data_IF_497732446120
#
_entry.id   IF_497732446120
#
_cell.length_a   1.000
_cell.length_b   1.000
_cell.length_c   1.000
_cell.angle_alpha   90.00
_cell.angle_beta   90.00
_cell.angle_gamma   90.00
#
_symmetry.space_group_name_H-M   'P 1'
#
loop_
_entity.id
_entity.type
_entity.pdbx_description
1 polymer ?
#
# COMPACT_ATOMS: atom_id res chain seq x y z
N UNK A 1 10.80 -19.06 18.46
CA UNK A 1 9.45 -18.72 19.66
C UNK A 1 9.73 -17.03 20.09
N UNK A 2 8.48 -16.12 19.58
CA UNK A 2 8.88 -15.09 20.02
C UNK A 2 8.44 -14.71 21.62
N UNK A 3 8.78 -14.37 22.54
CA UNK A 3 8.79 -14.00 23.85
C UNK A 3 7.23 -13.39 24.65
N UNK A 4 6.39 -13.67 24.85
CA UNK A 4 4.48 -13.21 24.67
C UNK A 4 5.00 -12.29 25.05
N UNK A 5 5.63 -11.32 26.23
CA UNK A 5 6.10 -10.05 26.62
C UNK A 5 6.34 -9.42 25.39
N UNK A 6 6.56 -9.66 24.09
CA UNK A 6 6.67 -8.99 23.44
C UNK A 6 4.73 -8.25 22.44
N UNK A 7 3.95 -9.38 22.88
CA UNK A 7 2.63 -8.87 21.93
C UNK A 7 1.94 -8.39 23.07
N UNK A 8 1.76 -8.56 23.97
CA UNK A 8 1.22 -8.10 25.41
C UNK A 8 1.59 -6.32 25.52
N UNK A 9 2.66 -5.99 25.18
CA UNK A 9 3.09 -4.89 24.74
C UNK A 9 2.87 -4.12 23.85
N UNK A 10 2.33 -4.87 22.52
CA UNK A 10 1.52 -4.34 21.37
C UNK A 10 0.00 -4.14 21.41
N UNK A 11 -0.41 -4.58 22.58
CA UNK A 11 -2.17 -4.75 22.36
C UNK A 11 -2.62 -4.42 23.51
N UNK A 12 -2.07 -3.72 24.68
CA UNK A 12 -2.15 -2.65 25.65
C UNK A 12 -2.16 -1.34 25.02
N UNK A 13 -3.14 -1.57 24.33
CA UNK A 13 -3.64 -0.25 23.26
C UNK A 13 -4.10 1.40 23.57
N UNK A 14 -3.98 1.87 22.46
CA UNK A 14 -4.04 3.74 22.69
C UNK A 14 -5.44 4.12 23.60
N UNK A 15 -6.52 2.52 24.50
CA UNK A 15 -7.51 2.73 25.29
C UNK A 15 -6.90 2.84 26.41
N UNK A 16 -5.94 2.61 27.30
CA UNK A 16 -5.46 2.12 28.35
C UNK A 16 -4.48 3.51 29.08
N UNK A 17 -4.21 4.49 27.82
CA UNK A 17 -3.63 5.69 27.79
C UNK A 17 -4.63 6.67 28.59
N UNK A 18 -5.95 6.78 28.53
CA UNK A 18 -7.09 7.14 29.04
C UNK A 18 -7.09 6.75 30.48
N UNK A 19 -6.89 5.42 30.72
CA UNK A 19 -6.78 5.38 32.58
C UNK A 19 -5.66 5.47 32.88
N UNK A 20 -4.83 5.78 32.34
CA UNK A 20 -3.52 6.34 32.98
C UNK A 20 -3.14 7.65 33.30
N UNK A 21 -3.93 8.44 32.14
CA UNK A 21 -4.68 9.79 32.33
C UNK A 21 -5.23 9.93 33.72
N UNK A 22 -6.43 8.98 33.91
CA UNK A 22 -7.13 9.24 35.01
C UNK A 22 -6.30 9.16 36.52
N UNK A 23 -5.48 7.84 36.28
CA UNK A 23 -4.45 8.03 37.27
C UNK A 23 -3.36 8.95 37.75
N UNK A 24 -2.82 9.55 36.77
CA UNK A 24 -2.17 10.25 37.11
C UNK A 24 -2.69 11.62 37.53
N UNK A 25 -3.88 12.07 37.48
CA UNK A 25 -4.65 13.23 37.45
C UNK A 25 -5.13 12.82 39.06
N UNK A 26 -5.26 11.84 39.50
CA UNK A 26 -5.55 11.29 41.03
C UNK A 26 -4.64 11.49 41.58
N UNK A 27 -3.17 10.89 41.19
CA UNK A 27 -1.98 11.53 41.72
C UNK A 27 -1.63 12.60 42.39
N UNK A 28 -2.19 13.80 41.29
CA UNK A 28 -1.41 14.89 41.40
C UNK A 28 -1.95 16.16 42.85
N UNK A 29 -3.33 15.24 43.22
CA UNK A 29 -3.87 16.02 44.16
C UNK A 29 -2.77 15.49 45.38
N UNK A 30 -2.50 14.46 45.09
CA UNK A 30 -1.84 13.76 46.33
C UNK A 30 0.11 13.72 46.74
N UNK A 31 0.38 14.28 45.24
CA UNK A 31 1.94 14.45 45.14
C UNK A 31 2.47 15.22 43.84
N UNK A 32 2.01 16.16 43.39
CA UNK A 32 2.62 17.11 42.39
C UNK A 32 3.95 16.68 41.48
N UNK A 33 4.83 16.62 42.44
CA UNK A 33 6.13 15.95 41.87
C UNK A 33 6.04 15.18 41.14
N UNK A 34 5.33 13.70 41.67
CA UNK A 34 5.54 12.11 41.61
C UNK A 34 4.38 12.56 40.34
N UNK A 35 2.90 13.37 40.07
CA UNK A 35 2.45 13.45 38.71
C UNK A 35 3.05 13.77 37.28
N UNK A 36 4.16 14.77 37.66
CA UNK A 36 4.66 15.32 36.63
C UNK A 36 5.61 14.40 36.01
N UNK A 37 6.61 13.46 37.09
CA UNK A 37 7.24 12.12 36.74
C UNK A 37 6.49 11.11 35.62
N UNK A 38 5.25 10.89 36.22
CA UNK A 38 4.67 10.17 35.50
C UNK A 38 4.10 10.62 34.26
N UNK A 39 3.48 11.77 33.99
CA UNK A 39 3.19 12.33 32.95
C UNK A 39 4.25 12.51 32.03
N UNK A 40 5.51 12.69 32.18
CA UNK A 40 6.83 12.46 31.07
C UNK A 40 6.84 10.94 30.79
N UNK A 41 7.15 10.19 31.82
CA UNK A 41 6.96 8.61 31.24
C UNK A 41 6.21 8.22 30.37
N UNK A 42 4.55 8.45 30.94
CA UNK A 42 3.48 8.29 30.17
C UNK A 42 3.42 8.68 28.79
N UNK A 43 3.88 10.01 28.13
CA UNK A 43 4.13 10.92 26.94
C UNK A 43 5.49 9.63 26.21
N UNK A 44 6.19 9.85 27.02
CA UNK A 44 7.29 8.93 26.47
C UNK A 44 6.88 7.78 25.70
N UNK A 45 6.12 6.68 26.89
CA UNK A 45 5.62 5.51 26.24
C UNK A 45 4.42 5.54 24.96
N UNK A 46 3.75 6.56 25.33
CA UNK A 46 3.01 6.95 24.24
C UNK A 46 3.73 7.36 22.84
N UNK A 47 4.64 8.25 22.66
CA UNK A 47 5.41 8.20 21.32
C UNK A 47 5.68 6.86 21.01
N UNK A 48 6.36 6.53 22.18
CA UNK A 48 7.03 5.05 22.06
C UNK A 48 5.99 3.99 21.43
N UNK A 49 4.84 4.15 21.32
CA UNK A 49 3.55 3.11 21.20
C UNK A 49 3.83 3.30 19.61
N UNK A 50 3.35 4.70 18.79
CA UNK A 50 4.25 4.63 17.40
C UNK A 50 5.08 4.50 16.49
N UNK A 51 5.43 3.63 16.95
CA UNK A 51 7.09 3.68 16.42
C UNK A 51 6.70 2.14 15.62
N UNK A 52 6.08 0.94 16.36
CA UNK A 52 6.44 -0.42 15.39
C UNK A 52 5.38 0.27 14.23
N UNK A 53 4.25 0.84 14.27
CA UNK A 53 3.36 1.29 12.89
C UNK A 53 4.01 1.85 11.87
N UNK A 54 4.96 3.00 12.24
CA UNK A 54 5.80 3.13 11.34
C UNK A 54 6.59 2.55 10.51
N UNK A 55 7.36 1.53 11.28
CA UNK A 55 8.04 0.55 11.02
C UNK A 55 7.86 -0.04 9.81
N UNK A 56 6.78 -0.70 10.29
CA UNK A 56 5.53 -1.36 9.80
C UNK A 56 5.22 -0.67 8.21
N UNK A 57 5.18 0.05 7.74
CA UNK A 57 4.94 0.88 6.63
C UNK A 57 6.05 1.18 6.02
N UNK A 58 6.87 1.40 6.53
CA UNK A 58 8.30 1.66 6.06
C UNK A 58 9.00 0.30 5.40
N UNK A 59 8.59 -0.64 6.12
CA UNK A 59 8.85 -2.15 5.78
C UNK A 59 8.20 -2.76 5.10
N UNK A 60 6.71 -2.41 4.61
CA UNK A 60 5.66 -2.90 3.80
C UNK A 60 6.18 -2.30 2.59
N UNK A 61 6.19 -1.00 2.59
CA UNK A 61 7.17 -0.03 0.97
C UNK A 61 7.79 -0.13 0.52
N UNK A 62 9.09 -1.04 1.04
CA UNK A 62 10.53 -1.39 1.16
C UNK A 62 10.69 -2.62 0.24
N UNK A 63 9.53 -3.71 1.06
CA UNK A 63 9.32 -4.99 0.27
C UNK A 63 7.89 -4.67 -0.67
N UNK A 64 7.01 -4.15 -0.85
CA UNK A 64 6.53 -3.98 -2.33
C UNK A 64 7.20 -3.48 -3.45
N UNK A 65 7.98 -3.00 -3.25
CA UNK A 65 9.52 -2.57 -4.62
C UNK A 65 10.20 -3.95 -4.71
N UNK A 66 9.91 -4.71 -4.05
CA UNK A 66 10.67 -6.13 -4.69
C UNK A 66 10.01 -7.05 -5.81
N UNK A 67 8.82 -6.80 -6.06
CA UNK A 67 7.92 -7.57 -7.04
C UNK A 67 7.45 -6.86 -8.11
N UNK A 68 7.09 -6.94 -9.31
CA UNK A 68 6.77 -6.71 -10.46
C UNK A 68 5.59 -6.47 -10.03
N UNK A 69 5.10 -7.48 -9.61
CA UNK A 69 3.42 -7.56 -9.19
C UNK A 69 3.45 -8.71 -7.64
N UNK A 70 2.31 -8.03 -6.48
CA UNK A 70 2.17 -8.71 -5.92
C UNK A 70 0.45 -8.49 -5.53
N UNK A 71 0.46 -9.99 -4.60
CA UNK A 71 -1.02 -9.55 -4.07
C UNK A 71 -1.24 -9.14 -2.55
N UNK A 72 -2.33 -8.96 -2.54
CA UNK A 72 -2.26 -8.68 -0.95
C UNK A 72 -2.44 -9.21 0.40
N UNK A 73 -2.88 -10.95 -0.24
CA UNK A 73 -2.72 -12.16 0.53
C UNK A 73 -1.25 -12.67 0.63
N UNK A 74 0.08 -12.35 -0.59
CA UNK A 74 1.02 -12.45 -0.26
C UNK A 74 1.70 -11.92 0.59
N UNK A 75 1.78 -10.46 0.97
CA UNK A 75 1.94 -9.76 1.82
C UNK A 75 1.22 -10.14 3.32
N UNK A 76 0.26 -10.39 3.25
CA UNK A 76 -0.25 -11.22 4.69
C UNK A 76 0.26 -11.73 5.08
N UNK A 77 0.52 -13.38 4.41
CA UNK A 77 1.41 -13.92 4.84
C UNK A 77 2.68 -13.60 5.29
N UNK A 78 3.58 -12.79 4.37
CA UNK A 78 5.23 -12.64 4.91
C UNK A 78 4.91 -11.93 6.01
N UNK A 79 3.98 -10.82 6.29
CA UNK A 79 4.17 -9.96 7.39
C UNK A 79 3.55 -10.85 8.28
N UNK A 80 3.09 -11.86 8.70
CA UNK A 80 2.36 -12.41 9.34
C UNK A 80 1.14 -11.31 9.83
N UNK A 81 0.64 -10.89 9.47
CA UNK A 81 -0.72 -9.98 9.95
C UNK A 81 -1.85 -10.24 9.27
N UNK A 82 -2.82 -9.83 9.92
CA UNK A 82 -4.86 -10.09 9.50
C UNK A 82 -4.44 -9.17 8.11
N UNK A 83 -5.24 -10.12 7.43
CA UNK A 83 -5.23 -9.54 6.20
C UNK A 83 -6.15 -8.36 5.78
N UNK A 84 -7.16 -8.30 6.75
CA UNK A 84 -7.32 -6.71 6.69
C UNK A 84 -6.62 -5.41 6.93
N UNK A 85 -5.51 -6.06 8.28
CA UNK A 85 -4.70 -4.21 8.31
C UNK A 85 -4.09 -4.37 6.73
N UNK A 86 -3.35 -5.36 6.28
CA UNK A 86 -2.81 -5.13 5.17
C UNK A 86 -3.38 -4.54 4.00
N UNK A 87 -4.78 -5.01 3.90
CA UNK A 87 -6.21 -4.42 2.88
C UNK A 87 -6.00 -3.05 3.09
N UNK A 88 -6.18 -2.44 4.58
CA UNK A 88 -6.04 -0.90 5.03
C UNK A 88 -5.13 -0.15 4.62
N UNK A 89 -4.36 -0.59 4.86
CA UNK A 89 -2.65 -0.20 4.15
C UNK A 89 -2.33 0.33 3.24
N UNK A 90 -2.80 -0.94 2.04
CA UNK A 90 -2.44 -0.59 0.44
C UNK A 90 -3.89 0.45 0.36
N UNK A 91 -4.75 0.31 0.68
CA UNK A 91 -6.25 1.26 0.22
C UNK A 91 -5.53 2.38 0.67
N UNK A 92 -5.00 2.77 2.14
CA UNK A 92 -4.36 4.12 2.37
C UNK A 92 -3.51 4.87 1.03
N UNK A 93 -2.49 3.60 0.48
CA UNK A 93 -1.27 3.56 -0.25
C UNK A 93 -2.33 4.10 -2.09
N UNK A 94 -3.13 3.26 -1.78
CA UNK A 94 -4.18 3.40 -3.36
C UNK A 94 -4.80 5.10 -3.16
N UNK A 95 -5.17 5.31 -2.68
CA UNK A 95 -5.99 6.95 -2.46
C UNK A 95 -5.08 8.16 -2.81
N UNK A 96 -3.45 7.87 -2.80
CA UNK A 96 -2.46 9.00 -3.13
C UNK A 96 -1.70 8.77 -3.84
N UNK A 97 -1.90 8.20 -4.88
CA UNK A 97 -1.45 7.61 -6.29
C UNK A 97 -0.44 8.13 -7.03
N UNK A 98 -1.27 9.08 -7.62
CA UNK A 98 -0.91 10.14 -8.99
C UNK A 98 0.51 10.60 -9.56
N UNK A 99 1.20 11.06 -8.45
CA UNK A 99 2.43 11.47 -8.70
C UNK A 99 3.66 10.14 -8.17
N UNK A 100 2.90 8.99 -8.18
CA UNK A 100 3.88 7.83 -7.75
C UNK A 100 4.18 6.87 -8.61
N UNK A 101 5.22 6.21 -9.25
CA UNK A 101 5.73 5.58 -10.68
C UNK A 101 5.07 4.18 -9.93
N UNK A 102 4.66 3.41 -9.29
CA UNK A 102 3.94 2.39 -8.83
C UNK A 102 2.60 2.36 -8.96
N UNK A 103 1.70 1.65 -9.12
CA UNK A 103 0.30 1.58 -8.64
C UNK A 103 -0.39 0.43 -8.44
N UNK A 104 -1.46 0.99 -7.22
CA UNK A 104 -2.50 -0.21 -6.79
C UNK A 104 -3.86 -0.07 -7.10
N UNK A 105 -4.12 -1.13 -7.68
CA UNK A 105 -5.85 -1.83 -8.03
C UNK A 105 -6.15 -2.31 -7.16
N UNK A 106 -7.54 -2.37 -6.89
CA UNK A 106 -8.40 -3.36 -6.48
C UNK A 106 -9.17 -4.01 -7.37
N UNK A 107 -9.30 -5.28 -7.40
CA UNK A 107 -9.53 -6.24 -8.12
C UNK A 107 -9.89 -7.51 -7.75
N UNK A 108 -10.96 -8.24 -8.18
CA UNK A 108 -11.94 -9.45 -7.63
C UNK A 108 -11.23 -9.85 -6.28
N UNK A 109 -11.65 -8.52 -5.50
CA UNK A 109 -11.65 -8.43 -3.62
C UNK A 109 -10.73 -8.51 -2.95
N UNK A 110 -9.56 -7.93 -3.99
CA UNK A 110 -8.15 -8.19 -3.20
C UNK A 110 -7.64 -7.10 -4.02
N UNK A 111 -6.61 -6.48 -3.23
CA UNK A 111 -5.27 -5.64 -3.67
C UNK A 111 -4.31 -5.74 -4.46
N UNK A 112 -3.97 -5.33 -5.70
CA UNK A 112 -3.04 -5.98 -6.15
C UNK A 112 -2.19 -4.62 -6.56
N UNK A 113 -0.84 -4.65 -6.03
CA UNK A 113 0.44 -3.65 -6.68
C UNK A 113 1.30 -3.92 -7.69
N UNK A 114 1.27 -2.89 -8.44
CA UNK A 114 2.38 -3.05 -9.60
C UNK A 114 3.18 -2.06 -9.53
N UNK A 115 4.46 -2.75 -9.84
CA UNK A 115 6.08 -1.93 -9.77
C UNK A 115 5.62 -1.19 -11.12
N UNK A 116 6.82 0.29 -10.80
CA UNK A 116 7.44 0.84 -11.86
C UNK A 116 7.45 0.51 -13.08
N UNK A 117 8.29 -0.45 -13.12
CA UNK A 117 8.37 -1.68 -14.86
C UNK A 117 7.30 -1.72 -15.25
N UNK A 118 5.93 -2.29 -14.63
CA UNK A 118 5.19 -3.16 -15.10
C UNK A 118 4.17 -1.97 -15.65
N UNK A 119 4.22 -0.57 -14.83
CA UNK A 119 3.48 0.82 -15.03
C UNK A 119 4.57 1.24 -16.74
N UNK A 120 5.27 1.37 -16.41
CA UNK A 120 6.00 1.82 -17.63
C UNK A 120 6.07 1.00 -18.45
N UNK A 121 6.16 -0.02 -18.62
CA UNK A 121 6.01 -0.72 -19.86
C UNK A 121 4.43 -1.10 -20.32
N UNK A 122 3.64 -0.97 -19.24
CA UNK A 122 2.22 -0.80 -20.08
C UNK A 122 2.13 0.25 -20.62
N UNK A 123 2.83 1.57 -20.12
CA UNK A 123 2.56 3.41 -20.53
C UNK A 123 3.25 3.01 -22.04
N UNK A 124 4.27 2.17 -22.05
CA UNK A 124 4.84 2.89 -23.51
C UNK A 124 4.15 1.78 -24.47
N UNK A 125 3.43 0.22 -23.90
CA UNK A 125 2.45 -0.45 -25.43
C UNK A 125 1.41 0.42 -25.39
N UNK A 126 0.73 1.09 -24.81
CA UNK A 126 -0.49 1.90 -24.62
C UNK A 126 -0.19 2.96 -25.77
N UNK A 127 0.79 3.04 -25.49
CA UNK A 127 1.08 4.89 -26.55
C UNK A 127 1.13 4.61 -27.63
N UNK A 128 2.11 3.45 -28.01
CA UNK A 128 1.92 2.21 -29.20
C UNK A 128 0.80 2.20 -29.76
N UNK A 129 -0.34 2.02 -29.32
CA UNK A 129 -1.72 2.00 -30.02
C UNK A 129 -1.86 0.66 -29.63
N UNK A 130 -1.21 -0.56 -29.35
CA UNK A 130 -1.64 -1.64 -28.80
C UNK A 130 -2.99 -2.04 -28.42
N UNK A 131 -3.73 -2.96 -28.90
CA UNK A 131 -4.86 -3.96 -28.33
C UNK A 131 -4.95 -4.25 -27.07
N UNK A 132 -5.85 -4.50 -26.22
CA UNK A 132 -5.57 -5.17 -24.81
C UNK A 132 -5.33 -6.79 -24.89
N UNK A 133 -5.01 -6.92 -25.51
CA UNK A 133 -4.39 -8.55 -25.93
C UNK A 133 -2.93 -8.76 -26.24
N UNK A 134 -2.29 -7.70 -27.04
CA UNK A 134 -0.73 -7.18 -27.28
C UNK A 134 -0.33 -6.85 -26.74
N UNK A 135 -1.00 -6.21 -25.95
CA UNK A 135 -0.56 -5.20 -24.25
C UNK A 135 -0.32 -6.47 -23.33
N UNK A 136 -1.25 -7.51 -23.26
CA UNK A 136 -1.58 -8.64 -22.49
C UNK A 136 -0.24 -9.40 -22.53
N UNK A 137 0.02 -9.55 -23.59
CA UNK A 137 1.18 -10.42 -24.16
C UNK A 137 2.14 -9.92 -24.27
N UNK A 138 2.51 -8.57 -24.15
CA UNK A 138 3.71 -7.20 -23.71
C UNK A 138 3.99 -7.90 -21.96
N UNK A 139 3.02 -8.26 -21.32
CA UNK A 139 3.22 -7.68 -19.53
C UNK A 139 3.19 -8.88 -19.16
N UNK A 140 3.45 -10.23 -19.81
CA UNK A 140 3.46 -11.84 -19.22
C UNK A 140 4.47 -11.85 -17.89
N UNK A 141 5.90 -10.98 -18.85
CA UNK A 141 6.86 -11.59 -18.04
C UNK A 141 6.41 -10.57 -16.74
N UNK A 142 5.72 -9.27 -16.74
CA UNK A 142 5.83 -8.28 -15.44
C UNK A 142 4.75 -9.64 -14.48
N UNK A 143 4.07 -10.52 -14.84
CA UNK A 143 3.38 -11.15 -13.98
C UNK A 143 1.83 -10.74 -14.16
N UNK A 144 1.42 -9.74 -15.54
CA UNK A 144 -0.21 -9.52 -15.47
C UNK A 144 -0.36 -10.82 -16.54
N UNK A 145 -1.29 -11.04 -16.15
CA UNK A 145 -2.29 -12.44 -16.56
C UNK A 145 -3.43 -12.69 -17.27
N UNK A 146 -3.91 -10.79 -16.96
CA UNK A 146 -5.05 -11.30 -17.14
C UNK A 146 -6.16 -10.22 -17.71
N UNK A 147 -6.85 -9.73 -18.97
CA UNK A 147 -7.59 -8.82 -19.50
C UNK A 147 -8.13 -8.19 -18.51
N UNK A 148 -8.68 -8.72 -17.64
CA UNK A 148 -9.45 -7.73 -16.72
C UNK A 148 -8.06 -6.70 -15.91
N UNK A 149 -7.16 -7.71 -15.60
CA UNK A 149 -5.89 -6.42 -14.92
C UNK A 149 -5.53 -5.48 -15.51
N UNK A 150 -5.63 -5.89 -17.26
CA UNK A 150 -4.72 -4.37 -18.17
C UNK A 150 -6.15 -3.43 -18.06
N UNK A 151 -7.36 -3.77 -18.50
CA UNK A 151 -8.35 -2.99 -18.10
C UNK A 151 -8.59 -2.10 -16.65
N UNK A 152 -8.39 -2.60 -15.29
CA UNK A 152 -8.54 -1.74 -14.24
C UNK A 152 -7.12 -0.97 -13.89
N UNK A 153 -5.67 -1.62 -14.75
CA UNK A 153 -4.82 -0.64 -14.73
C UNK A 153 -5.16 0.34 -15.95
N UNK A 154 -5.74 -0.06 -16.88
CA UNK A 154 -6.17 1.67 -17.90
C UNK A 154 -7.14 2.16 -17.21
N UNK A 155 -8.26 1.74 -16.79
CA UNK A 155 -9.31 2.86 -15.93
C UNK A 155 -8.33 3.62 -15.04
N UNK A 156 -7.41 3.01 -13.71
CA UNK A 156 -7.11 4.01 -12.54
C UNK A 156 -5.88 4.62 -13.14
N UNK A 157 -5.01 4.30 -14.53
CA UNK A 157 -3.93 5.49 -14.73
C UNK A 157 -4.32 6.46 -15.39
N UNK A 158 -6.29 6.63 -15.98
CA UNK A 158 -6.82 7.41 -16.83
C UNK A 158 -7.21 8.18 -15.27
N UNK A 159 -7.83 7.55 -14.29
CA UNK A 159 -8.68 8.39 -13.18
C UNK A 159 -7.67 8.95 -12.55
N UNK A 160 -6.18 8.28 -12.61
CA UNK A 160 -5.09 9.42 -11.52
C UNK A 160 -4.23 10.74 -13.01
N UNK A 161 -5.09 10.36 -14.07
CA UNK A 161 -4.80 11.29 -15.32
C UNK A 161 -3.05 11.44 -15.39
N UNK A 162 -2.36 9.96 -15.20
CA UNK A 162 -1.16 9.54 -15.57
C UNK A 162 -1.29 8.94 -16.59
N UNK A 163 -2.45 8.93 -17.65
CA UNK A 163 -2.51 8.59 -18.92
C UNK A 163 -3.58 9.19 -19.93
N UNK A 164 -3.67 9.74 -21.07
CA UNK A 164 -4.35 10.69 -21.34
C UNK A 164 -5.52 9.10 -22.31
N UNK A 165 -6.84 9.51 -22.53
CA UNK A 165 -7.61 9.09 -23.60
C UNK A 165 -6.69 9.17 -25.12
N UNK A 166 -6.04 7.73 -25.75
CA UNK A 166 -5.36 7.43 -27.13
C UNK A 166 -5.55 9.02 -27.67
N UNK A 167 -4.74 9.06 -28.52
CA UNK A 167 -4.36 10.37 -29.83
C UNK A 167 -4.34 9.19 -30.78
N UNK A 168 -3.80 7.97 -31.17
CA UNK A 168 -3.67 6.88 -31.81
C UNK A 168 -4.75 5.83 -31.67
N UNK A 169 -5.47 5.37 -32.38
CA UNK A 169 -6.74 4.46 -32.32
C UNK A 169 -5.98 3.42 -33.02
N UNK A 170 -6.27 2.44 -32.09
CA UNK A 170 -5.65 0.88 -32.57
C UNK A 170 -5.91 0.22 -33.87
N UNK A 171 -6.96 1.13 -34.29
CA UNK A 171 -6.74 0.63 -36.30
C UNK A 171 -5.89 1.69 -36.64
N UNK A 172 -5.42 2.71 -36.65
CA UNK A 172 -4.29 3.20 -37.03
C UNK A 172 -3.11 2.82 -37.24
N UNK A 173 -2.65 2.08 -35.65
CA UNK A 173 -1.67 1.14 -35.59
C UNK A 173 -1.80 -0.10 -36.25
N UNK A 174 -2.91 -0.60 -36.58
CA UNK A 174 -3.23 -1.69 -37.43
C UNK A 174 -2.73 -2.14 -39.00
N UNK A 175 -2.98 -0.48 -39.40
CA UNK A 175 -3.20 -0.17 -40.61
C UNK A 175 -1.38 0.13 -40.92
N UNK A 176 -0.91 0.96 -40.15
CA UNK A 176 0.76 1.32 -40.44
C UNK A 176 1.76 -0.45 -40.60
N UNK A 177 1.12 -1.27 -39.72
CA UNK A 177 1.91 -2.62 -39.64
C UNK A 177 1.14 -3.44 -40.41
N UNK A 178 0.60 -3.15 -41.40
CA UNK A 178 0.12 -3.99 -42.73
C UNK A 178 0.45 -3.58 -43.85
N UNK A 179 1.47 -2.19 -43.92
CA UNK A 179 2.03 -1.53 -44.59
C UNK A 179 3.83 -1.83 -44.61
N UNK A 180 4.09 -2.45 -43.76
CA UNK A 180 5.56 -2.39 -43.30
C UNK A 180 5.80 -3.81 -43.75
#
# INVERSE_FOLDING_TARGET
>A
MPKKWKVVFITIGRKWFIILIVIIIIVAIYNPIAAIWMSGITLALFLLSFIPELFFKNKLHKFLKKFYKIEDELIARKFNKPLKKIRDELFELSQNQEKKSWLITFLNKQYIFYHQETIEKYMEVYNKGYSEKEILDNLKDYKVNTRAEIKVIKENLIKLNRLSEREISVKEHKEKQRFL
#
